data_IF_069032025230
#
_entry.id   IF_069032025230
#
_cell.length_a   1.000
_cell.length_b   1.000
_cell.length_c   1.000
_cell.angle_alpha   90.00
_cell.angle_beta   90.00
_cell.angle_gamma   90.00
#
_symmetry.space_group_name_H-M   'P 1'
#
loop_
_entity.id
_entity.type
_entity.pdbx_description
1 polymer ?
#
# COMPACT_ATOMS: atom_id res chain seq x y z
N UNK A 1 -0.50 30.69 7.45
CA UNK A 1 -0.54 30.14 6.28
C UNK A 1 0.64 30.83 5.45
N UNK A 2 0.04 31.72 4.65
CA UNK A 2 1.34 31.96 3.91
C UNK A 2 3.03 31.69 4.48
N UNK A 3 3.47 32.06 5.39
CA UNK A 3 4.91 31.90 5.59
C UNK A 3 5.08 30.07 5.64
N UNK A 4 4.23 29.21 6.67
CA UNK A 4 3.92 27.75 6.24
C UNK A 4 4.37 27.64 4.90
N UNK A 5 4.01 27.38 3.83
CA UNK A 5 3.30 27.64 2.35
C UNK A 5 4.79 27.92 1.68
N UNK A 6 5.51 29.34 1.83
CA UNK A 6 6.64 29.97 1.24
C UNK A 6 7.70 28.98 1.96
N UNK A 7 7.48 28.54 3.21
CA UNK A 7 9.12 27.46 3.69
C UNK A 7 8.60 25.88 2.79
N UNK A 8 7.55 25.75 2.84
CA UNK A 8 7.30 24.45 1.38
C UNK A 8 7.90 24.22 0.80
N UNK A 9 7.15 25.27 0.36
CA UNK A 9 7.44 25.70 -1.82
C UNK A 9 8.91 25.88 -1.37
N UNK A 10 9.78 26.19 -0.22
CA UNK A 10 11.34 26.59 -0.94
C UNK A 10 11.56 24.97 -1.05
N UNK A 11 11.99 24.46 0.33
CA UNK A 11 11.91 23.20 0.60
C UNK A 11 11.87 22.56 -0.89
N UNK A 12 10.42 22.29 -1.39
CA UNK A 12 10.91 21.48 -2.50
C UNK A 12 11.33 21.71 -3.50
N UNK A 13 11.86 23.10 -3.39
CA UNK A 13 12.42 24.03 -5.15
C UNK A 13 14.10 23.49 -4.75
N UNK A 14 13.99 23.67 -3.71
CA UNK A 14 15.64 23.26 -3.37
C UNK A 14 15.99 21.28 -3.26
N UNK A 15 15.10 20.84 -3.18
CA UNK A 15 15.35 19.17 -3.31
C UNK A 15 15.04 18.90 -4.69
N UNK A 16 14.13 19.65 -5.48
CA UNK A 16 14.35 19.10 -7.14
C UNK A 16 14.85 19.83 -8.04
N UNK A 17 16.07 20.99 -7.09
CA UNK A 17 16.83 21.97 -8.21
C UNK A 17 17.67 21.35 -9.22
N UNK A 18 18.22 20.03 -8.73
CA UNK A 18 19.32 18.70 -9.20
C UNK A 18 18.35 18.39 -10.32
N UNK A 19 17.21 18.47 -10.19
CA UNK A 19 16.24 17.61 -11.38
C UNK A 19 15.32 18.88 -12.36
N UNK A 20 16.40 20.04 -12.29
CA UNK A 20 15.73 20.79 -13.43
C UNK A 20 14.72 21.64 -13.28
N UNK A 21 14.01 21.27 -11.78
CA UNK A 21 12.70 21.96 -11.60
C UNK A 21 13.16 23.68 -10.74
N UNK A 22 11.80 24.63 -11.65
CA UNK A 22 12.23 26.36 -11.44
C UNK A 22 10.64 26.31 -10.58
N UNK A 23 10.41 27.65 -10.10
CA UNK A 23 9.36 28.18 -9.84
C UNK A 23 8.62 29.00 -10.98
N UNK A 24 7.43 28.69 -11.72
CA UNK A 24 7.40 29.47 -12.71
C UNK A 24 6.43 30.38 -12.19
N UNK A 25 5.24 30.00 -11.60
CA UNK A 25 4.54 31.08 -11.25
C UNK A 25 4.00 30.52 -9.63
N UNK A 26 3.74 31.75 -9.45
CA UNK A 26 2.74 31.75 -7.94
C UNK A 26 1.33 32.76 -7.93
N UNK A 27 0.54 31.85 -7.29
CA UNK A 27 -0.98 32.52 -7.30
C UNK A 27 -0.89 32.85 -5.60
N UNK A 28 -1.21 34.11 -4.90
CA UNK A 28 -1.38 34.54 -3.87
C UNK A 28 -2.62 35.29 -4.02
N UNK A 29 -3.87 34.61 -4.02
CA UNK A 29 -5.20 35.27 -3.77
C UNK A 29 -6.19 34.53 -2.78
N UNK A 30 -6.25 35.61 -2.06
CA UNK A 30 -7.17 35.35 -0.82
C UNK A 30 -6.81 34.04 0.10
N UNK A 31 -7.32 33.09 0.56
CA UNK A 31 -7.02 31.95 1.03
C UNK A 31 -6.40 30.86 0.42
N UNK A 32 -6.28 30.88 -0.73
CA UNK A 32 -5.51 30.05 -2.12
C UNK A 32 -4.45 30.47 -2.07
N UNK A 33 -3.31 29.60 -1.52
CA UNK A 33 -1.61 29.43 -1.72
C UNK A 33 -1.34 28.46 -2.48
N UNK A 34 -0.73 28.69 -3.88
CA UNK A 34 -0.91 28.10 -5.17
C UNK A 34 0.71 28.74 -5.60
N UNK A 35 1.37 27.32 -5.97
CA UNK A 35 2.65 27.59 -6.73
C UNK A 35 2.63 26.61 -8.21
N UNK A 36 3.66 26.67 -8.99
CA UNK A 36 3.58 26.01 -10.21
C UNK A 36 5.52 25.70 -10.14
N UNK A 37 5.73 24.60 -10.05
CA UNK A 37 7.11 24.08 -10.10
C UNK A 37 7.45 23.75 -11.35
N UNK A 38 8.39 23.93 -12.44
CA UNK A 38 8.48 23.15 -13.98
C UNK A 38 10.06 22.88 -14.18
N UNK A 39 10.33 21.70 -14.63
CA UNK A 39 11.43 21.27 -15.42
C UNK A 39 10.65 21.26 -17.16
N UNK A 40 11.89 20.95 -17.83
CA UNK A 40 11.38 20.77 -19.01
C UNK A 40 10.48 19.82 -19.72
N UNK A 41 9.65 18.67 -19.08
CA UNK A 41 8.88 18.18 -18.98
C UNK A 41 7.17 17.79 -18.56
N UNK A 42 7.65 18.03 -17.22
CA UNK A 42 7.30 18.22 -15.82
C UNK A 42 6.39 19.40 -15.43
N UNK A 43 5.37 19.27 -14.70
CA UNK A 43 5.06 20.44 -13.52
C UNK A 43 4.42 19.74 -12.69
N UNK A 44 4.64 20.62 -11.46
CA UNK A 44 3.96 20.20 -10.06
C UNK A 44 3.09 21.44 -9.40
N UNK A 45 2.02 20.92 -9.04
CA UNK A 45 1.15 22.12 -8.76
C UNK A 45 1.05 21.83 -7.18
N UNK A 46 1.62 22.77 -6.03
CA UNK A 46 1.72 22.88 -4.38
C UNK A 46 0.71 23.78 -4.57
N UNK A 47 -0.23 23.19 -3.58
CA UNK A 47 -1.44 23.71 -3.35
C UNK A 47 -1.79 23.74 -1.42
N UNK A 48 -2.24 24.97 -1.02
CA UNK A 48 -2.83 24.67 0.62
C UNK A 48 -4.10 24.97 -0.02
N UNK A 49 -5.01 23.87 0.50
CA UNK A 49 -6.41 24.48 0.49
C UNK A 49 -7.42 23.95 2.02
N UNK A 50 -7.11 25.67 2.55
CA UNK A 50 -7.95 26.24 3.05
C UNK A 50 -9.35 25.41 4.30
N UNK A 51 -9.74 25.33 3.12
CA UNK A 51 -11.08 24.23 3.37
C UNK A 51 -10.66 22.98 4.55
N UNK A 52 -9.98 21.98 3.86
CA UNK A 52 -9.66 20.89 4.23
C UNK A 52 -8.52 20.62 5.14
N UNK A 53 -7.89 21.94 5.47
CA UNK A 53 -6.16 22.00 6.05
C UNK A 53 -5.21 21.24 5.50
N UNK A 54 -5.07 21.11 4.38
CA UNK A 54 -4.13 20.23 3.60
C UNK A 54 -3.45 21.04 2.38
N UNK A 55 -2.09 20.67 2.35
CA UNK A 55 -1.33 20.90 1.68
C UNK A 55 -1.70 19.77 0.23
N UNK A 56 -1.20 20.27 -0.90
CA UNK A 56 -1.82 19.28 -2.03
C UNK A 56 -1.09 19.19 -2.79
N UNK A 57 -0.58 18.36 -3.72
CA UNK A 57 0.52 18.57 -4.55
C UNK A 57 -0.10 17.49 -5.66
N UNK A 58 0.21 17.72 -6.63
CA UNK A 58 -0.33 17.38 -8.32
C UNK A 58 0.75 17.66 -9.15
N UNK A 59 0.25 16.81 -9.84
CA UNK A 59 1.61 16.99 -11.52
C UNK A 59 0.80 16.68 -13.10
N UNK A 60 1.62 17.58 -12.97
CA UNK A 60 0.80 17.37 -15.08
C UNK A 60 2.30 17.47 -15.89
N UNK A 61 2.09 17.88 -17.36
CA UNK A 61 2.78 18.11 -18.43
C UNK A 61 3.70 19.59 -17.98
N UNK A 62 4.52 19.93 -18.76
CA UNK A 62 5.28 21.11 -18.75
C UNK A 62 4.18 22.03 -19.63
N UNK A 63 3.53 23.25 -18.71
CA UNK A 63 2.56 24.18 -19.69
C UNK A 63 1.30 23.69 -19.89
N UNK A 64 1.09 22.18 -19.36
CA UNK A 64 -0.59 21.99 -19.18
C UNK A 64 -1.15 22.62 -18.61
N UNK A 65 -2.60 22.84 -18.99
CA UNK A 65 -3.55 23.96 -18.59
C UNK A 65 -4.01 23.32 -16.74
N UNK A 66 -4.35 23.68 -15.52
CA UNK A 66 -4.76 23.84 -14.28
C UNK A 66 -5.32 22.84 -13.96
N UNK A 67 -6.65 22.12 -15.13
CA UNK A 67 -7.30 21.11 -14.93
C UNK A 67 -6.52 19.77 -15.34
N UNK A 68 -5.58 20.21 -16.12
CA UNK A 68 -4.91 18.55 -16.31
C UNK A 68 -4.22 18.40 -15.22
N UNK A 69 -3.61 18.86 -14.32
CA UNK A 69 -2.79 18.63 -13.03
C UNK A 69 -3.68 17.67 -12.33
N UNK A 70 -2.62 16.00 -11.95
CA UNK A 70 -3.44 15.35 -11.33
C UNK A 70 -3.18 15.10 -9.94
N UNK A 71 -3.71 14.97 -8.98
CA UNK A 71 -3.44 15.01 -7.51
C UNK A 71 -2.52 13.80 -7.34
N UNK A 72 -1.43 14.35 -6.85
CA UNK A 72 0.04 12.88 -6.63
C UNK A 72 -0.35 12.48 -5.12
N UNK A 73 -0.28 13.54 -4.52
CA UNK A 73 -0.87 13.59 -2.86
C UNK A 73 -0.98 14.51 -2.08
N UNK A 74 -1.34 14.87 -0.98
CA UNK A 74 -2.15 15.46 0.03
C UNK A 74 -1.44 15.21 1.77
N UNK A 75 -1.40 15.80 2.17
CA UNK A 75 -0.95 16.03 3.44
C UNK A 75 -1.86 16.97 4.30
N UNK A 76 -2.21 16.34 5.61
CA UNK A 76 -3.35 17.39 6.60
C UNK A 76 -1.65 18.15 7.35
N UNK A 77 -2.23 19.50 7.07
CA UNK A 77 -1.62 20.66 7.86
C UNK A 77 -2.68 21.82 8.50
N UNK A 78 -3.07 21.44 9.84
CA UNK A 78 -3.22 21.99 10.85
C UNK A 78 -3.04 22.76 12.03
N UNK A 79 -3.25 24.15 11.75
CA UNK A 79 -2.74 24.81 12.64
C UNK A 79 -3.57 24.98 14.30
N UNK A 80 -4.45 24.66 13.75
CA UNK A 80 -5.27 24.92 14.83
C UNK A 80 -5.13 23.99 16.00
N UNK A 81 -4.75 22.93 15.36
CA UNK A 81 -4.44 21.30 16.03
C UNK A 81 -3.27 21.25 16.29
N UNK A 82 -2.25 22.35 15.92
CA UNK A 82 -1.12 22.05 16.53
C UNK A 82 0.30 22.09 15.68
N UNK A 83 -0.11 22.19 14.33
CA UNK A 83 1.16 21.95 13.63
C UNK A 83 1.71 23.55 13.38
N UNK A 84 2.85 23.60 13.11
CA UNK A 84 3.51 24.89 13.12
C UNK A 84 4.83 24.69 12.13
N UNK A 85 5.75 25.85 12.13
CA UNK A 85 6.64 25.42 11.17
C UNK A 85 7.98 24.57 11.23
N UNK A 86 7.89 23.91 12.40
CA UNK A 86 9.12 22.45 12.03
C UNK A 86 8.50 21.60 11.75
N UNK A 87 6.89 21.29 11.10
CA UNK A 87 5.96 20.14 10.59
C UNK A 87 6.39 20.81 8.89
N UNK A 88 6.66 22.01 8.46
CA UNK A 88 6.98 22.39 6.96
C UNK A 88 8.28 21.46 6.44
N UNK A 89 8.77 20.69 7.45
CA UNK A 89 10.19 20.55 6.93
C UNK A 89 9.40 18.67 6.39
N UNK A 90 8.37 18.46 7.29
CA UNK A 90 8.04 16.84 7.23
C UNK A 90 7.27 17.03 5.68
N UNK A 91 6.25 18.07 5.63
CA UNK A 91 5.84 18.16 5.12
C UNK A 91 6.54 18.26 2.94
N UNK A 92 7.47 19.15 3.06
CA UNK A 92 8.19 18.88 2.03
C UNK A 92 9.31 17.48 1.52
N UNK A 93 9.50 17.15 2.63
CA UNK A 93 10.17 15.58 2.83
C UNK A 93 9.28 14.78 1.87
N UNK A 94 8.44 14.27 2.47
CA UNK A 94 7.22 13.45 2.51
C UNK A 94 6.45 13.69 0.50
N UNK A 95 6.81 14.89 0.26
CA UNK A 95 6.02 15.04 -0.88
C UNK A 95 7.77 15.09 -2.13
N UNK A 96 8.74 15.28 -1.64
CA UNK A 96 9.98 14.76 -2.18
C UNK A 96 10.19 13.18 -2.33
N UNK A 97 10.10 12.43 -1.28
CA UNK A 97 9.86 10.82 -1.29
C UNK A 97 8.54 10.74 -2.40
N UNK A 98 7.54 11.13 -2.01
CA UNK A 98 6.60 10.57 -3.19
C UNK A 98 6.82 10.87 -4.67
N UNK A 99 7.68 12.23 -5.05
CA UNK A 99 8.24 12.46 -6.72
C UNK A 99 9.04 12.05 -6.73
N UNK A 100 10.05 11.09 -5.73
CA UNK A 100 11.27 10.60 -6.19
C UNK A 100 11.27 8.85 -6.17
N UNK A 101 10.30 8.62 -5.06
CA UNK A 101 9.04 6.92 -5.41
C UNK A 101 8.62 6.80 -7.26
N UNK A 102 8.52 7.47 -7.58
CA UNK A 102 7.73 7.88 -8.87
C UNK A 102 8.25 8.25 -10.16
N UNK A 103 9.59 7.83 -9.93
CA UNK A 103 10.71 8.24 -11.48
C UNK A 103 10.99 6.51 -11.41
N UNK A 104 10.17 5.78 -10.71
CA UNK A 104 10.30 4.34 -10.91
C UNK A 104 9.22 3.69 -11.66
N UNK A 105 8.10 4.19 -12.05
CA UNK A 105 6.97 3.91 -11.38
C UNK A 105 6.38 4.51 -13.47
N UNK A 106 6.05 4.00 -14.37
CA UNK A 106 5.51 4.35 -15.86
C UNK A 106 3.78 3.30 -15.03
N UNK A 107 3.11 3.99 -14.96
CA UNK A 107 1.90 3.33 -15.07
C UNK A 107 0.84 2.46 -14.05
N UNK A 108 -0.49 3.54 -13.23
CA UNK A 108 -0.85 2.62 -11.98
C UNK A 108 -1.91 3.16 -11.51
N UNK A 109 -2.69 4.15 -11.56
CA UNK A 109 -3.51 4.73 -10.71
C UNK A 109 -4.30 3.58 -9.45
N UNK A 110 -4.15 3.89 -8.56
CA UNK A 110 -4.82 3.46 -7.59
C UNK A 110 -5.64 4.19 -6.77
N UNK A 111 -6.91 3.74 -6.77
CA UNK A 111 -7.92 4.64 -5.97
C UNK A 111 -7.87 4.84 -4.42
N UNK A 112 -7.19 5.14 -3.57
CA UNK A 112 -7.14 5.18 -2.29
C UNK A 112 -8.81 4.96 -1.49
N UNK A 113 -9.21 4.06 -1.16
CA UNK A 113 -10.00 4.13 0.08
C UNK A 113 -9.94 4.55 1.42
N UNK A 114 -11.03 4.97 1.68
CA UNK A 114 -11.09 5.96 2.96
C UNK A 114 -10.38 5.20 4.08
N UNK A 115 -9.70 5.74 4.84
CA UNK A 115 -9.03 5.54 6.17
C UNK A 115 -9.88 5.57 7.18
N UNK A 116 -10.16 4.31 7.92
CA UNK A 116 -10.63 4.15 9.76
C UNK A 116 -9.01 3.75 10.31
N UNK A 117 -9.49 4.61 11.16
CA UNK A 117 -8.38 4.72 12.29
C UNK A 117 -8.06 3.00 12.61
N UNK A 118 -9.14 2.25 12.87
CA UNK A 118 -9.20 1.19 13.07
C UNK A 118 -8.26 -0.15 12.68
N UNK A 119 -8.63 0.50 11.13
CA UNK A 119 -7.78 -0.30 9.70
C UNK A 119 -6.63 -0.70 9.89
N UNK A 120 -5.38 0.09 10.72
CA UNK A 120 -3.97 -0.22 10.42
C UNK A 120 -3.62 -1.25 11.26
N UNK A 121 -4.16 -1.53 12.12
CA UNK A 121 -3.47 -3.14 12.88
C UNK A 121 -4.35 -4.49 12.43
N UNK A 122 -4.91 -4.39 11.39
CA UNK A 122 -6.06 -5.29 10.93
C UNK A 122 -5.61 -5.82 9.68
N UNK A 123 -4.20 -5.25 8.93
CA UNK A 123 -3.81 -4.89 7.60
C UNK A 123 -2.82 -5.70 7.07
N UNK A 124 -2.59 -5.96 6.01
CA UNK A 124 -1.98 -6.93 5.78
C UNK A 124 -0.24 -6.51 5.66
N UNK A 125 -0.42 -5.08 5.77
CA UNK A 125 1.01 -4.22 5.61
C UNK A 125 1.34 -4.48 7.34
N UNK A 126 0.79 -4.35 8.26
CA UNK A 126 0.98 -4.85 9.70
C UNK A 126 1.17 -6.18 10.17
N UNK A 127 0.63 -6.89 9.26
CA UNK A 127 0.81 -8.72 9.42
C UNK A 127 2.28 -8.44 8.82
N UNK A 128 2.29 -7.96 7.58
CA UNK A 128 3.96 -8.24 7.46
C UNK A 128 5.19 -7.64 7.97
N UNK A 129 5.20 -6.60 8.78
CA UNK A 129 5.88 -5.57 9.23
C UNK A 129 6.49 -6.69 10.53
N UNK A 130 5.25 -7.25 11.42
CA UNK A 130 5.31 -7.94 12.72
C UNK A 130 6.07 -9.08 11.75
N UNK A 131 5.91 -10.17 10.90
CA UNK A 131 6.55 -11.13 10.39
C UNK A 131 7.56 -10.86 10.29
N UNK A 132 8.23 -9.87 9.86
CA UNK A 132 9.66 -9.72 9.31
C UNK A 132 10.38 -9.16 11.32
N UNK A 133 9.28 -9.56 12.04
CA UNK A 133 10.31 -9.12 13.44
C UNK A 133 10.08 -10.52 14.01
N UNK A 134 9.19 -11.31 13.80
CA UNK A 134 9.41 -12.70 13.70
C UNK A 134 10.73 -13.75 13.20
N UNK A 135 10.46 -13.12 11.94
CA UNK A 135 11.40 -13.60 11.06
C UNK A 135 12.75 -12.64 10.22
N UNK A 136 13.64 -12.86 11.28
CA UNK A 136 14.59 -11.22 11.02
C UNK A 136 15.49 -11.22 9.67
N UNK A 137 15.08 -12.78 9.12
CA UNK A 137 15.88 -12.89 7.55
C UNK A 137 14.74 -11.73 6.50
N UNK A 138 13.55 -11.79 6.73
CA UNK A 138 12.75 -11.21 5.84
C UNK A 138 13.15 -9.24 6.13
N UNK A 139 13.74 -8.79 6.74
CA UNK A 139 13.83 -7.04 6.91
C UNK A 139 14.20 -6.42 6.11
N UNK A 140 15.66 -7.46 5.49
CA UNK A 140 16.48 -6.47 4.77
C UNK A 140 15.62 -6.99 2.69
N UNK A 141 15.31 -7.72 2.78
CA UNK A 141 14.29 -7.92 1.47
C UNK A 141 12.79 -7.13 1.43
N UNK A 142 12.34 -7.24 2.81
CA UNK A 142 10.95 -6.15 3.31
C UNK A 142 11.55 -4.87 2.63
N UNK A 143 12.63 -3.96 2.87
CA UNK A 143 13.24 -3.15 2.76
C UNK A 143 13.31 -3.04 1.21
N UNK A 144 13.82 -3.93 0.50
CA UNK A 144 14.41 -4.30 -0.67
C UNK A 144 13.06 -4.05 -1.66
N UNK A 145 12.16 -5.17 -1.09
CA UNK A 145 10.97 -4.95 -1.79
C UNK A 145 9.53 -3.97 -2.32
N UNK A 146 10.18 -2.71 -1.02
CA UNK A 146 9.35 -1.53 -0.66
C UNK A 146 10.29 -0.80 -1.93
N UNK A 147 11.67 -0.79 -1.74
CA UNK A 147 12.39 0.23 -2.68
C UNK A 147 12.18 -0.24 -3.76
N UNK A 148 11.78 -1.94 -4.35
CA UNK A 148 11.61 -2.15 -5.96
C UNK A 148 10.42 -1.54 -6.44
N UNK A 149 9.38 -1.90 -5.65
CA UNK A 149 7.66 -1.60 -6.30
C UNK A 149 6.96 0.03 -5.49
N UNK A 150 8.08 0.32 -4.76
CA UNK A 150 7.87 1.87 -4.36
C UNK A 150 6.97 1.64 -3.33
N UNK A 151 6.48 0.55 -2.68
CA UNK A 151 5.41 -0.01 -1.62
C UNK A 151 5.21 -1.48 -1.01
N UNK A 152 4.49 -1.60 0.05
CA UNK A 152 4.97 -3.04 0.28
C UNK A 152 3.09 -3.56 -0.49
N UNK A 153 3.54 -5.06 -1.18
CA UNK A 153 3.02 -5.65 -2.00
C UNK A 153 2.70 -6.90 -1.13
N UNK A 154 1.45 -7.00 0.09
CA UNK A 154 2.09 -7.91 1.07
C UNK A 154 1.97 -9.31 0.56
N UNK A 155 0.79 -9.64 -0.49
CA UNK A 155 0.65 -11.03 -1.17
C UNK A 155 1.98 -11.79 -1.71
N UNK A 156 2.49 -9.97 -2.60
CA UNK A 156 3.61 -10.65 -3.56
C UNK A 156 4.82 -11.04 -2.58
N UNK A 157 5.19 -9.90 -1.59
CA UNK A 157 6.07 -9.95 -0.65
C UNK A 157 5.82 -11.55 0.36
N UNK A 158 4.82 -11.92 0.71
CA UNK A 158 4.92 -13.27 1.11
C UNK A 158 4.70 -14.44 0.50
N UNK A 159 4.81 -14.16 -1.18
CA UNK A 159 4.56 -15.50 -2.06
C UNK A 159 6.15 -15.59 -2.20
N UNK A 160 7.06 -14.50 -2.33
CA UNK A 160 8.63 -14.90 -2.63
C UNK A 160 9.55 -15.12 -1.66
N UNK A 161 9.23 -14.09 -0.33
CA UNK A 161 10.51 -14.22 0.57
C UNK A 161 9.36 -14.49 2.39
N UNK A 162 8.34 -14.18 2.18
CA UNK A 162 7.57 -14.69 3.48
C UNK A 162 7.81 -16.58 3.73
N UNK A 163 7.16 -17.14 2.71
CA UNK A 163 7.61 -18.10 2.26
C UNK A 163 8.79 -18.59 2.30
N UNK A 164 9.46 -19.00 1.72
CA UNK A 164 10.88 -19.06 1.74
C UNK A 164 11.82 -18.81 3.17
N UNK A 165 11.41 -17.81 3.45
CA UNK A 165 12.05 -18.01 5.22
C UNK A 165 11.19 -18.98 6.08
N UNK A 166 9.99 -18.65 6.02
CA UNK A 166 9.19 -19.23 7.12
C UNK A 166 9.13 -21.12 6.69
N UNK A 167 9.15 -21.58 5.42
CA UNK A 167 9.80 -22.82 5.17
C UNK A 167 10.91 -23.36 5.62
N UNK A 168 11.92 -21.92 5.88
CA UNK A 168 13.61 -22.21 6.09
C UNK A 168 13.32 -22.73 7.79
N UNK A 169 12.60 -21.46 8.42
CA UNK A 169 12.58 -22.03 9.60
C UNK A 169 12.30 -23.15 10.28
N UNK A 170 11.40 -23.37 9.14
CA UNK A 170 10.43 -25.09 9.87
C UNK A 170 11.51 -26.52 9.32
N UNK A 171 11.99 -26.02 8.34
CA UNK A 171 13.28 -26.71 7.57
C UNK A 171 13.90 -27.07 8.58
N UNK A 172 15.15 -25.94 9.36
CA UNK A 172 15.89 -26.07 10.71
C UNK A 172 15.21 -26.63 11.60
N UNK A 173 13.80 -26.64 11.93
CA UNK A 173 13.56 -26.91 13.59
C UNK A 173 13.78 -25.92 14.41
N UNK A 174 13.67 -24.03 13.96
CA UNK A 174 14.44 -22.99 14.56
C UNK A 174 13.07 -22.73 15.74
N UNK A 175 12.78 -23.06 16.37
CA UNK A 175 11.37 -23.59 17.25
C UNK A 175 11.03 -22.26 17.99
N UNK A 176 11.58 -21.11 17.95
CA UNK A 176 11.63 -20.05 18.43
C UNK A 176 10.61 -18.92 17.45
N UNK A 177 11.11 -19.18 15.96
CA UNK A 177 10.74 -18.37 15.04
C UNK A 177 9.18 -19.27 14.59
N UNK A 178 9.07 -20.25 14.64
CA UNK A 178 8.24 -21.33 14.46
C UNK A 178 6.76 -21.01 15.43
N UNK A 179 7.26 -20.92 16.72
CA UNK A 179 6.78 -20.36 17.67
C UNK A 179 6.27 -19.02 17.96
N UNK A 180 6.83 -18.26 17.29
CA UNK A 180 6.69 -16.73 17.15
C UNK A 180 5.57 -16.01 16.20
N UNK A 181 5.85 -17.38 15.12
CA UNK A 181 4.99 -17.04 13.92
C UNK A 181 3.28 -17.94 14.48
N UNK A 182 3.64 -19.14 14.65
CA UNK A 182 2.06 -19.50 15.59
C UNK A 182 1.62 -18.52 16.65
N UNK A 183 1.75 -17.91 17.19
CA UNK A 183 1.49 -16.50 17.79
C UNK A 183 1.19 -15.38 17.20
N UNK A 184 2.28 -14.86 16.48
CA UNK A 184 1.81 -14.04 15.59
C UNK A 184 0.27 -13.83 14.53
N UNK A 185 0.34 -15.31 14.54
CA UNK A 185 -0.75 -15.67 13.60
C UNK A 185 -2.32 -16.16 14.71
N UNK A 186 -1.94 -16.59 15.69
CA UNK A 186 -3.23 -16.48 16.36
C UNK A 186 -3.89 -15.11 17.26
N UNK A 187 -2.44 -14.38 17.45
CA UNK A 187 -3.38 -12.78 17.78
C UNK A 187 -3.99 -11.65 16.74
N UNK A 188 -3.10 -11.89 15.28
CA UNK A 188 -3.64 -10.98 14.22
C UNK A 188 -5.08 -11.93 13.92
N UNK A 189 -5.35 -12.85 13.50
CA UNK A 189 -6.20 -13.93 12.42
C UNK A 189 -7.81 -13.41 13.08
N UNK A 190 -8.07 -13.38 14.42
CA UNK A 190 -9.39 -12.92 14.85
C UNK A 190 -9.59 -11.57 13.90
N UNK A 191 -8.98 -10.61 14.67
CA UNK A 191 -9.75 -9.42 14.03
C UNK A 191 -9.03 -8.73 12.59
N UNK A 192 -8.15 -9.70 11.76
CA UNK A 192 -7.82 -9.51 10.37
C UNK A 192 -8.96 -9.20 9.67
N UNK A 193 -8.32 -8.12 8.33
CA UNK A 193 -8.82 -7.93 7.17
C UNK A 193 -9.33 -9.76 6.25
N UNK A 194 -9.76 -9.56 4.97
CA UNK A 194 -10.01 -10.61 4.37
C UNK A 194 -8.76 -11.09 3.85
N UNK A 195 -8.11 -9.67 3.09
CA UNK A 195 -6.31 -9.76 2.56
C UNK A 195 -5.78 -10.98 3.55
N UNK A 196 -5.32 -10.31 4.54
CA UNK A 196 -4.42 -10.69 5.53
C UNK A 196 -4.89 -12.52 5.98
N UNK A 197 -6.10 -12.53 6.14
CA UNK A 197 -6.97 -13.73 6.35
C UNK A 197 -6.26 -14.72 5.38
N UNK A 198 -6.67 -14.04 3.74
CA UNK A 198 -6.44 -14.99 2.91
C UNK A 198 -4.75 -15.13 2.83
N UNK A 199 -3.81 -14.08 2.98
CA UNK A 199 -2.22 -13.75 3.12
C UNK A 199 -2.29 -15.21 4.01
N UNK A 200 -2.62 -15.10 5.14
CA UNK A 200 -1.96 -16.78 6.02
C UNK A 200 -2.93 -17.33 5.35
N UNK A 201 -4.22 -18.35 5.36
CA UNK A 201 -4.18 -19.48 4.83
C UNK A 201 -3.76 -19.73 3.86
N UNK A 202 -3.71 -18.98 2.80
CA UNK A 202 -3.58 -19.70 0.88
C UNK A 202 -2.12 -19.01 0.89
N UNK A 203 -1.45 -18.71 1.40
CA UNK A 203 0.15 -18.39 0.83
C UNK A 203 1.32 -18.64 1.97
N UNK A 204 0.66 -18.46 3.74
CA UNK A 204 2.33 -18.61 4.54
C UNK A 204 1.81 -20.09 4.98
N UNK A 205 0.34 -20.34 5.77
CA UNK A 205 -0.18 -21.87 5.66
C UNK A 205 0.64 -23.05 5.43
N UNK A 206 0.28 -22.89 3.88
CA UNK A 206 0.51 -23.84 3.67
C UNK A 206 2.13 -24.80 3.30
N UNK A 207 2.96 -23.87 3.50
CA UNK A 207 4.17 -24.14 3.45
C UNK A 207 4.49 -25.12 4.59
N UNK A 208 4.17 -25.55 5.54
CA UNK A 208 4.01 -26.63 6.87
C UNK A 208 3.43 -27.30 6.13
N UNK A 209 4.20 -28.29 6.05
CA UNK A 209 3.59 -29.40 5.36
C UNK A 209 3.99 -30.84 6.29
N UNK A 210 4.64 -30.91 7.04
CA UNK A 210 5.39 -32.39 7.74
C UNK A 210 4.31 -32.56 9.09
N UNK A 211 3.75 -33.21 9.35
CA UNK A 211 2.62 -33.71 10.40
C UNK A 211 2.95 -32.90 12.02
N UNK A 212 4.29 -33.64 12.24
CA UNK A 212 5.44 -32.54 13.59
C UNK A 212 5.16 -31.73 13.39
N UNK A 213 5.29 -30.30 12.29
CA UNK A 213 5.37 -29.28 12.66
C UNK A 213 3.90 -28.46 12.16
N UNK A 214 2.34 -29.52 12.11
CA UNK A 214 1.54 -28.70 12.44
C UNK A 214 0.34 -28.99 13.39
N UNK A 215 1.11 -30.42 14.14
CA UNK A 215 0.85 -30.41 15.42
C UNK A 215 1.58 -29.71 16.80
N UNK A 216 2.62 -29.37 16.15
CA UNK A 216 3.43 -28.28 17.01
C UNK A 216 2.89 -26.38 16.87
N UNK A 217 2.58 -26.61 15.71
CA UNK A 217 1.52 -25.15 15.42
C UNK A 217 -0.07 -25.26 15.91
N UNK A 218 -0.86 -26.00 15.81
CA UNK A 218 -2.17 -26.73 16.21
C UNK A 218 -2.02 -26.55 17.70
N UNK A 219 -0.83 -26.99 18.28
CA UNK A 219 -0.63 -27.00 19.69
C UNK A 219 -0.58 -25.30 20.65
N UNK A 220 -0.27 -24.11 19.30
CA UNK A 220 -0.67 -22.72 19.98
C UNK A 220 -1.36 -22.57 19.12
N UNK A 221 -1.96 -22.03 17.97
CA UNK A 221 -2.79 -21.60 17.66
C UNK A 221 -4.17 -21.89 18.13
N UNK A 222 -5.04 -20.99 18.38
CA UNK A 222 -6.51 -21.22 18.72
C UNK A 222 -7.44 -22.33 18.40
N UNK A 223 -8.06 -23.07 19.00
CA UNK A 223 -9.09 -23.99 18.54
C UNK A 223 -9.67 -23.95 17.40
N UNK A 224 -10.01 -22.48 16.89
CA UNK A 224 -11.14 -21.94 15.63
C UNK A 224 -9.98 -22.01 14.77
N UNK A 225 -8.74 -21.20 14.79
CA UNK A 225 -7.81 -21.50 13.51
C UNK A 225 -7.58 -22.73 13.21
N UNK A 226 -7.43 -23.32 14.26
CA UNK A 226 -6.60 -24.99 13.60
C UNK A 226 -7.92 -25.70 12.88
N UNK A 227 -8.84 -25.27 13.57
CA UNK A 227 -10.18 -26.08 12.86
C UNK A 227 -10.27 -25.62 11.22
N UNK A 228 -10.37 -24.22 10.88
CA UNK A 228 -10.37 -23.31 9.76
C UNK A 228 -9.27 -23.94 8.99
N UNK A 229 -8.29 -23.93 9.88
CA UNK A 229 -7.04 -24.80 8.89
C UNK A 229 -6.63 -25.84 8.43
N UNK A 230 -7.32 -26.89 9.34
CA UNK A 230 -7.44 -28.07 8.80
C UNK A 230 -8.60 -28.36 7.40
N UNK A 231 -9.62 -27.63 7.64
CA UNK A 231 -10.53 -27.40 6.32
C UNK A 231 -9.33 -26.73 5.12
N UNK A 232 -9.07 -25.80 5.04
CA UNK A 232 -8.16 -25.15 4.23
C UNK A 232 -7.21 -26.03 3.60
N UNK A 233 -6.20 -27.07 4.08
CA UNK A 233 -5.19 -28.12 4.20
C UNK A 233 -5.92 -29.42 2.89
N UNK A 234 -7.21 -29.70 3.48
CA UNK A 234 -7.63 -30.61 2.63
C UNK A 234 -8.20 -29.95 0.73
N UNK A 235 -7.94 -28.97 0.48
CA UNK A 235 -8.26 -28.28 -0.69
C UNK A 235 -7.12 -27.90 -1.36
N UNK A 236 -6.26 -27.78 -0.40
CA UNK A 236 -4.40 -27.09 -1.09
C UNK A 236 -4.49 -28.29 -1.87
N UNK A 237 -3.94 -27.53 -3.56
CA UNK A 237 -3.80 -27.82 -4.43
C UNK A 237 -5.06 -28.47 -5.21
N UNK A 238 -6.15 -28.89 -4.83
CA UNK A 238 -7.16 -29.65 -5.29
C UNK A 238 -7.88 -28.58 -6.55
N UNK A 239 -8.33 -28.82 -7.41
CA UNK A 239 -9.15 -27.64 -8.51
C UNK A 239 -10.53 -28.24 -7.79
N UNK A 240 -11.30 -27.40 -6.96
CA UNK A 240 -12.44 -26.92 -7.16
C UNK A 240 -13.52 -26.01 -7.71
N UNK A 241 -14.30 -27.17 -8.40
CA UNK A 241 -15.43 -26.15 -9.41
C UNK A 241 -16.16 -25.13 -8.43
N UNK A 242 -16.29 -24.15 -9.14
CA UNK A 242 -17.24 -23.00 -8.09
C UNK A 242 -18.36 -23.64 -8.24
N UNK A 243 -19.31 -23.27 -7.10
CA UNK A 243 -20.38 -24.15 -6.72
C UNK A 243 -21.22 -22.75 -7.40
N UNK A 244 -20.90 -21.71 -8.16
CA UNK A 244 -22.26 -20.95 -8.30
C UNK A 244 -21.54 -20.37 -9.87
N UNK A 245 -21.75 -21.11 -10.93
CA UNK A 245 -21.17 -20.57 -12.26
C UNK A 245 -22.61 -19.70 -12.92
N UNK A 246 -23.19 -18.75 -11.58
CA UNK A 246 -24.41 -18.35 -12.26
C UNK A 246 -24.50 -16.50 -11.88
N UNK A 247 -23.31 -15.61 -12.13
CA UNK A 247 -23.27 -14.24 -12.01
C UNK A 247 -22.94 -13.96 -13.38
N UNK A 248 -21.66 -14.25 -13.76
CA UNK A 248 -20.76 -14.38 -14.87
C UNK A 248 -21.36 -14.74 -16.17
N UNK A 249 -21.72 -15.82 -16.04
CA UNK A 249 -22.38 -16.79 -17.90
C UNK A 249 -23.84 -15.79 -17.76
N UNK A 250 -24.40 -15.16 -16.99
CA UNK A 250 -25.46 -14.30 -16.71
C UNK A 250 -25.33 -12.78 -17.68
N UNK A 251 -24.03 -12.18 -17.57
CA UNK A 251 -23.53 -10.92 -18.00
C UNK A 251 -23.16 -11.35 -19.31
N UNK A 252 -22.61 -12.55 -20.03
CA UNK A 252 -21.82 -12.95 -20.91
C UNK A 252 -23.15 -13.16 -21.89
N UNK A 253 -24.04 -13.60 -21.65
CA UNK A 253 -25.36 -13.41 -22.57
C UNK A 253 -26.24 -12.17 -22.89
N UNK A 254 -25.83 -10.86 -21.69
CA UNK A 254 -26.24 -9.36 -22.32
C UNK A 254 -25.39 -9.24 -23.49
N UNK A 255 -23.81 -8.98 -23.37
CA UNK A 255 -23.14 -8.86 -24.76
C UNK A 255 -23.37 -9.48 -25.62
N UNK A 256 -23.79 -10.46 -25.99
CA UNK A 256 -23.97 -10.95 -27.75
C UNK A 256 -24.90 -10.77 -28.34
N UNK A 257 -26.49 -10.10 -27.46
CA UNK A 257 -27.82 -9.76 -28.25
C UNK A 257 -27.57 -8.14 -28.57
N UNK A 258 -26.36 -7.36 -28.29
CA UNK A 258 -26.50 -6.11 -28.62
C UNK A 258 -25.81 -5.90 -29.94
N UNK A 259 -25.08 -6.79 -30.81
CA UNK A 259 -24.25 -6.91 -31.96
C UNK A 259 -24.81 -7.08 -32.79
N UNK A 260 -26.00 -7.51 -33.18
CA UNK A 260 -26.25 -8.17 -34.34
C UNK A 260 -27.89 -7.87 -34.56
N UNK A 261 -28.17 -6.75 -35.03
CA UNK A 261 -29.14 -5.87 -35.39
C UNK A 261 -28.94 -4.57 -36.34
N UNK A 262 -27.91 -4.13 -37.45
CA UNK A 262 -28.70 -2.80 -38.55
C UNK A 262 -27.72 -3.43 -39.62
N UNK A 263 -27.77 -4.17 -40.33
CA UNK A 263 -27.30 -3.95 -42.04
C UNK A 263 -28.19 -4.85 -42.66
N UNK A 264 -29.10 -4.01 -43.08
CA UNK A 264 -29.60 -3.70 -44.61
C UNK A 264 -30.94 -3.01 -44.81
#
# INVERSE_FOLDING_TARGET
MKEYFDSVRNKLAEGLADQGYTVKSENYTGSNLGAILENETDALLLEYISKDKQFVLSRGEAGCAKDDFVQAQAYLFDTDAGDDMRHTTSVANEFLDTLQAKKSAVGGTYKRAKKDKDSDESSANFFVNRLATVLPECREPLLMHKNHYGMLLPRHFCEEVGTVALADAFRKGEKAKMRGFAELVNNIYPTADMDTKAIIMQVLMPVITAEKDVEFVEGIVSAEFSKSWRCARKYHGKEVKPEKLSAYAKMAKYQGDTLVGTKH
#
